data_IF_666930614933
#
_entry.id   IF_666930614933
#
_cell.length_a   1.000
_cell.length_b   1.000
_cell.length_c   1.000
_cell.angle_alpha   90.00
_cell.angle_beta   90.00
_cell.angle_gamma   90.00
#
_symmetry.space_group_name_H-M   'P 1'
#
loop_
_entity.id
_entity.type
_entity.pdbx_description
1 polymer ?
#
# COMPACT_ATOMS: atom_id res chain seq x y z
N UNK A 1 17.98 -5.21 9.82
CA UNK A 1 16.91 -5.40 9.13
C UNK A 1 16.82 -5.48 7.81
N UNK A 2 16.51 -6.60 6.95
CA UNK A 2 16.24 -6.73 5.45
C UNK A 2 14.20 -6.65 5.48
N UNK A 3 13.68 -5.87 4.77
CA UNK A 3 12.44 -6.07 4.73
C UNK A 3 11.97 -5.86 3.58
N UNK A 4 11.98 -7.42 3.33
CA UNK A 4 11.11 -7.94 2.25
C UNK A 4 9.59 -7.66 2.19
N UNK A 5 9.00 -8.47 1.09
CA UNK A 5 7.56 -8.41 0.60
C UNK A 5 6.78 -9.40 1.32
N UNK A 6 7.18 -10.80 1.61
CA UNK A 6 6.79 -11.92 2.15
C UNK A 6 7.43 -12.39 3.44
N UNK A 7 8.76 -11.83 3.65
CA UNK A 7 9.46 -12.25 4.46
C UNK A 7 10.58 -11.17 4.64
N UNK A 8 10.78 -10.89 6.40
CA UNK A 8 11.63 -9.76 6.41
C UNK A 8 12.97 -10.30 7.36
N UNK A 9 14.12 -10.35 7.37
CA UNK A 9 15.22 -10.27 8.07
C UNK A 9 15.35 -9.60 9.35
N UNK A 10 15.61 -10.32 10.39
CA UNK A 10 16.38 -9.68 11.18
C UNK A 10 18.02 -10.55 11.74
N UNK A 11 18.44 -9.53 11.70
CA UNK A 11 19.86 -9.96 12.53
C UNK A 11 20.60 -9.01 14.42
N UNK A 12 20.93 -9.73 15.31
CA UNK A 12 21.09 -8.55 16.51
C UNK A 12 22.65 -9.30 16.20
N UNK A 13 23.71 -8.01 16.21
CA UNK A 13 24.91 -8.88 15.92
C UNK A 13 25.53 -8.03 17.33
N UNK A 14 26.65 -8.64 18.01
CA UNK A 14 27.72 -7.88 18.82
C UNK A 14 28.88 -8.49 18.38
N UNK A 15 29.42 -7.32 18.36
CA UNK A 15 31.20 -8.05 17.40
C UNK A 15 31.81 -8.53 18.14
N UNK A 16 32.68 -9.82 18.02
CA UNK A 16 32.50 -10.30 16.48
C UNK A 16 31.12 -11.37 16.51
N UNK A 17 30.10 -11.59 17.12
CA UNK A 17 29.25 -12.52 17.44
C UNK A 17 27.63 -12.20 16.54
N UNK A 18 27.16 -13.17 16.17
CA UNK A 18 25.74 -13.67 16.32
C UNK A 18 25.42 -13.58 16.89
N UNK A 19 24.33 -12.63 17.57
CA UNK A 19 23.48 -13.77 18.67
C UNK A 19 22.50 -13.96 18.71
N UNK A 20 21.75 -13.67 17.85
CA UNK A 20 20.26 -13.58 16.97
C UNK A 20 20.45 -13.45 15.63
N UNK A 21 20.07 -14.53 14.51
CA UNK A 21 19.30 -14.07 13.73
C UNK A 21 18.37 -14.95 12.52
N UNK A 22 17.21 -14.48 11.97
CA UNK A 22 16.34 -15.15 11.47
C UNK A 22 14.99 -14.72 10.79
N UNK A 23 14.31 -15.11 10.54
CA UNK A 23 13.11 -14.55 9.68
C UNK A 23 11.73 -14.68 9.91
N UNK A 24 10.98 -12.98 9.41
CA UNK A 24 9.71 -12.67 10.27
C UNK A 24 8.59 -13.28 8.67
N UNK A 25 7.84 -14.15 8.92
CA UNK A 25 7.04 -14.13 7.65
C UNK A 25 5.78 -13.15 8.06
N UNK A 26 6.02 -12.12 7.04
CA UNK A 26 5.01 -10.70 6.74
C UNK A 26 3.95 -11.63 6.15
N UNK A 27 2.88 -11.88 6.16
CA UNK A 27 1.88 -13.24 5.57
C UNK A 27 0.88 -12.12 4.98
N UNK A 28 0.34 -12.31 3.72
CA UNK A 28 -0.79 -11.70 3.23
C UNK A 28 -2.21 -11.69 4.00
N UNK A 29 -2.44 -12.32 5.13
CA UNK A 29 -3.76 -12.44 5.66
C UNK A 29 -4.33 -11.06 5.74
N UNK A 30 -4.21 -10.34 5.68
CA UNK A 30 -5.05 -8.86 5.31
C UNK A 30 -5.94 -9.29 4.47
N UNK A 31 -4.71 -8.95 3.51
CA UNK A 31 -5.73 -9.17 1.58
C UNK A 31 -6.16 -10.37 1.48
N UNK A 32 -5.93 -11.45 1.78
CA UNK A 32 -6.52 -13.03 1.98
C UNK A 32 -7.69 -12.92 2.71
N UNK A 33 -7.99 -12.09 3.72
CA UNK A 33 -9.12 -12.02 4.92
C UNK A 33 -10.16 -10.82 4.31
N UNK A 34 -9.52 -9.92 3.25
CA UNK A 34 -10.36 -8.65 2.70
C UNK A 34 -10.89 -9.63 1.19
N UNK A 35 -9.81 -9.88 0.24
CA UNK A 35 -10.50 -10.81 -0.40
C UNK A 35 -11.98 -11.55 -0.16
N UNK A 36 -11.63 -12.57 0.59
CA UNK A 36 -12.60 -13.55 0.97
C UNK A 36 -13.77 -12.41 1.50
N UNK A 37 -13.89 -11.84 2.77
CA UNK A 37 -14.50 -10.84 3.03
C UNK A 37 -15.32 -9.96 1.72
N UNK A 38 -14.70 -9.38 0.83
CA UNK A 38 -15.46 -8.77 -0.82
C UNK A 38 -16.36 -10.22 -1.28
N UNK A 39 -15.88 -10.95 -1.70
CA UNK A 39 -16.36 -12.48 -1.96
C UNK A 39 -17.40 -13.03 -1.53
N UNK A 40 -17.72 -12.92 0.37
CA UNK A 40 -18.64 -13.01 0.79
C UNK A 40 -19.44 -12.13 0.72
N UNK A 41 -19.15 -10.46 0.51
CA UNK A 41 -20.40 -9.71 0.03
C UNK A 41 -20.84 -9.50 -1.49
N UNK A 42 -19.93 -9.87 -2.31
CA UNK A 42 -20.33 -10.34 -3.74
C UNK A 42 -21.64 -11.65 -3.55
N UNK A 43 -21.40 -12.52 -2.93
CA UNK A 43 -22.20 -13.77 -2.93
C UNK A 43 -23.45 -13.63 -2.26
N UNK A 44 -23.61 -12.93 -1.51
CA UNK A 44 -24.67 -12.54 -0.59
C UNK A 44 -25.33 -11.61 -1.35
N UNK A 45 -24.89 -10.64 -2.17
CA UNK A 45 -25.44 -9.62 -2.99
C UNK A 45 -26.48 -10.22 -4.54
N UNK A 46 -25.42 -11.40 -4.52
CA UNK A 46 -26.07 -12.21 -5.67
C UNK A 46 -27.27 -13.47 -5.69
N UNK A 47 -27.41 -14.12 -4.12
CA UNK A 47 -28.48 -14.38 -3.53
C UNK A 47 -29.58 -13.84 -3.20
N UNK A 48 -29.87 -12.30 -3.53
CA UNK A 48 -30.68 -11.58 -3.20
C UNK A 48 -31.56 -11.48 -4.07
N UNK A 49 -32.78 -12.65 -4.20
CA UNK A 49 -33.47 -12.39 -5.50
C UNK A 49 -34.60 -10.96 -4.46
N UNK A 50 -35.00 -11.24 -4.06
CA UNK A 50 -36.89 -10.65 -3.30
C UNK A 50 -36.06 -9.26 -2.32
N UNK A 51 -34.82 -9.00 -1.38
CA UNK A 51 -34.69 -7.92 -1.23
C UNK A 51 -34.59 -6.44 -1.77
N UNK A 52 -35.27 -5.70 -1.07
CA UNK A 52 -35.73 -4.36 -1.89
C UNK A 52 -33.93 -3.58 -1.49
N UNK A 53 -33.73 -2.51 -2.61
CA UNK A 53 -32.67 -2.40 -2.51
C UNK A 53 -32.36 -1.56 -1.21
N UNK A 54 -30.68 -1.34 -0.87
CA UNK A 54 -30.51 -1.00 0.53
C UNK A 54 -30.90 0.41 0.64
N UNK A 55 -31.41 0.94 -0.29
CA UNK A 55 -31.20 2.61 -0.29
C UNK A 55 -32.91 2.78 0.10
N UNK A 56 -33.66 1.80 -0.47
CA UNK A 56 -35.01 2.18 0.11
C UNK A 56 -35.13 1.67 1.61
N UNK A 57 -34.10 0.92 2.49
CA UNK A 57 -34.00 0.67 3.92
C UNK A 57 -33.49 1.66 4.85
N UNK A 58 -33.02 2.55 4.39
CA UNK A 58 -32.18 3.42 4.79
C UNK A 58 -33.41 4.32 5.55
N UNK A 59 -33.68 3.94 6.90
CA UNK A 59 -33.74 5.34 8.16
C UNK A 59 -32.47 6.29 7.88
N UNK A 60 -33.21 7.70 7.27
CA UNK A 60 -31.75 8.47 7.86
C UNK A 60 -31.69 9.23 9.13
N UNK A 61 -30.44 8.31 9.47
CA UNK A 61 -29.86 8.63 10.84
C UNK A 61 -29.76 9.86 10.29
N UNK A 62 -30.12 11.28 10.02
CA UNK A 62 -29.99 12.36 10.48
C UNK A 62 -29.14 12.73 11.72
N UNK A 63 -28.18 12.96 11.79
CA UNK A 63 -27.79 13.55 12.84
C UNK A 63 -28.16 15.03 13.16
N UNK A 64 -28.21 15.27 14.09
CA UNK A 64 -28.87 17.15 14.88
C UNK A 64 -27.21 17.96 14.44
N UNK A 65 -27.62 18.81 13.85
CA UNK A 65 -26.82 19.78 13.33
C UNK A 65 -25.61 20.18 14.77
N UNK A 66 -24.09 20.14 14.54
CA UNK A 66 -23.58 20.61 15.99
C UNK A 66 -23.94 21.81 16.56
N UNK A 67 -24.28 22.78 15.26
CA UNK A 67 -24.06 24.33 15.34
C UNK A 67 -25.63 24.78 16.31
N UNK A 68 -26.40 23.94 15.68
CA UNK A 68 -27.66 24.63 15.55
C UNK A 68 -29.08 23.35 16.45
N UNK A 69 -28.80 22.38 16.68
CA UNK A 69 -29.59 21.62 16.83
C UNK A 69 -30.35 20.32 15.62
N UNK A 70 -30.66 21.34 14.67
CA UNK A 70 -31.38 21.16 13.69
C UNK A 70 -30.91 19.64 13.04
N UNK A 71 -31.82 19.22 11.65
CA UNK A 71 -31.19 18.40 11.14
C UNK A 71 -30.00 18.45 10.42
N UNK A 72 -29.29 18.04 10.30
CA UNK A 72 -28.09 18.09 9.53
C UNK A 72 -28.10 17.73 7.85
N UNK A 73 -26.92 17.67 7.01
CA UNK A 73 -26.83 16.86 6.11
C UNK A 73 -27.24 15.28 6.17
N UNK A 74 -27.12 14.74 5.35
CA UNK A 74 -26.92 13.08 5.42
C UNK A 74 -24.86 12.78 5.22
N UNK A 75 -24.87 12.64 6.27
CA UNK A 75 -23.47 12.40 6.51
C UNK A 75 -22.24 13.61 6.71
N UNK A 76 -22.68 14.55 7.36
CA UNK A 76 -22.27 16.01 7.82
C UNK A 76 -22.50 16.15 9.07
N UNK A 77 -22.06 17.06 9.51
CA UNK A 77 -21.98 17.69 11.04
C UNK A 77 -23.17 19.03 11.27
N UNK A 78 -23.34 19.51 9.81
CA UNK A 78 -24.06 21.15 9.99
C UNK A 78 -25.12 20.65 8.87
N UNK A 79 -25.83 21.40 9.27
CA UNK A 79 -27.39 22.16 7.95
C UNK A 79 -26.99 22.63 6.78
N UNK A 80 -27.73 23.20 6.14
CA UNK A 80 -27.09 24.07 4.83
C UNK A 80 -26.82 25.55 5.42
N UNK A 81 -27.79 25.92 6.05
CA UNK A 81 -27.80 27.68 6.47
C UNK A 81 -26.20 27.41 7.61
N UNK A 82 -26.24 26.58 8.50
CA UNK A 82 -24.72 26.63 9.46
C UNK A 82 -23.85 26.17 8.77
N UNK A 83 -23.14 25.67 7.38
CA UNK A 83 -22.52 25.17 6.64
C UNK A 83 -22.28 26.55 6.11
N UNK A 84 -23.01 27.39 4.97
CA UNK A 84 -23.00 28.43 4.18
C UNK A 84 -22.20 29.35 5.08
N UNK A 85 -22.98 29.52 6.74
CA UNK A 85 -22.00 30.46 7.64
C UNK A 85 -20.91 30.67 7.73
N UNK A 86 -20.01 28.43 8.18
CA UNK A 86 -19.05 28.45 8.32
C UNK A 86 -18.20 28.69 6.97
N UNK A 87 -18.61 28.32 6.40
CA UNK A 87 -17.88 28.49 4.46
C UNK A 87 -17.92 29.88 4.53
N UNK A 88 -18.18 30.88 5.29
CA UNK A 88 -17.80 32.47 4.68
C UNK A 88 -16.63 32.92 5.72
N UNK A 89 -16.47 31.99 6.49
CA UNK A 89 -15.33 32.14 7.19
C UNK A 89 -14.26 31.25 6.64
N UNK A 90 -13.98 31.66 4.98
CA UNK A 90 -13.06 31.01 4.21
C UNK A 90 -11.66 30.77 4.97
N UNK A 91 -11.48 29.45 5.59
CA UNK A 91 -10.19 29.05 6.32
C UNK A 91 -10.25 27.53 6.00
N UNK A 92 -11.16 26.64 6.32
CA UNK A 92 -10.72 25.09 6.99
C UNK A 92 -10.40 23.98 5.89
N UNK A 93 -10.05 24.48 4.70
CA UNK A 93 -9.58 23.67 3.64
C UNK A 93 -8.23 23.58 3.55
N UNK A 94 -7.37 24.71 3.72
CA UNK A 94 -5.89 24.89 4.40
C UNK A 94 -5.14 24.38 5.03
N UNK A 95 -5.69 23.87 6.18
CA UNK A 95 -5.38 23.25 7.30
C UNK A 95 -4.41 22.32 7.56
N UNK A 96 -5.41 20.62 6.37
CA UNK A 96 -4.95 19.56 6.58
C UNK A 96 -3.62 19.51 6.15
N UNK A 97 -3.13 20.13 5.03
CA UNK A 97 -1.98 19.72 4.69
C UNK A 97 -0.85 20.20 4.87
N UNK A 98 0.01 20.91 6.41
CA UNK A 98 1.03 21.34 7.06
C UNK A 98 0.87 20.81 8.46
N UNK A 99 0.80 19.48 8.56
CA UNK A 99 1.55 18.70 9.36
C UNK A 99 3.23 18.30 8.91
N UNK A 100 4.10 18.50 9.58
CA UNK A 100 5.34 18.27 9.13
C UNK A 100 5.82 17.03 9.84
N UNK A 101 4.94 16.00 10.35
CA UNK A 101 4.71 14.60 10.45
C UNK A 101 4.21 13.93 9.93
N UNK A 102 3.02 14.55 8.53
CA UNK A 102 1.91 14.03 7.79
C UNK A 102 2.89 13.12 6.61
N UNK A 103 3.35 11.87 7.00
CA UNK A 103 3.86 11.01 5.97
C UNK A 103 2.66 10.71 5.34
N UNK A 104 2.81 9.79 4.47
CA UNK A 104 1.30 9.74 3.40
C UNK A 104 1.48 7.50 4.33
N UNK A 105 0.53 7.69 5.17
CA UNK A 105 0.67 6.54 5.93
C UNK A 105 -0.36 4.89 5.04
N UNK A 106 1.36 4.37 4.96
CA UNK A 106 1.04 3.32 4.04
C UNK A 106 -0.30 3.02 4.36
N UNK A 107 -1.33 2.08 3.06
CA UNK A 107 -2.70 1.06 3.16
C UNK A 107 -2.42 0.40 4.12
N UNK A 108 -3.29 0.10 5.06
CA UNK A 108 -3.81 -0.81 5.71
C UNK A 108 -3.16 -2.20 5.91
N UNK A 109 -2.83 -2.74 4.55
CA UNK A 109 -2.35 -4.41 3.99
C UNK A 109 -0.85 -3.87 4.36
N UNK A 110 -0.14 -2.57 3.87
CA UNK A 110 0.99 -2.31 3.83
C UNK A 110 1.34 -1.95 5.11
N UNK A 111 0.40 -1.11 6.00
CA UNK A 111 1.15 -0.93 7.24
C UNK A 111 1.27 -2.28 8.54
N UNK A 112 0.10 -3.29 8.20
CA UNK A 112 0.17 -4.22 9.05
C UNK A 112 1.56 -5.27 8.98
N UNK A 113 2.13 -5.35 7.64
CA UNK A 113 3.13 -5.72 7.74
C UNK A 113 4.48 -5.40 8.02
N UNK A 114 4.62 -3.95 8.25
CA UNK A 114 5.70 -3.06 8.61
C UNK A 114 5.28 -3.56 10.48
N UNK A 115 4.34 -3.51 10.57
CA UNK A 115 3.75 -3.65 12.42
C UNK A 115 3.94 -4.76 12.89
N UNK A 116 4.18 -5.75 11.72
CA UNK A 116 4.97 -7.62 12.21
C UNK A 116 6.08 -7.36 12.26
N UNK A 117 7.25 -6.53 11.79
CA UNK A 117 8.53 -6.15 11.74
C UNK A 117 8.46 -5.43 12.91
N UNK A 118 7.85 -4.37 13.30
CA UNK A 118 7.73 -3.78 14.87
C UNK A 118 8.02 -4.32 15.85
N UNK A 119 6.94 -5.39 15.88
CA UNK A 119 6.83 -5.73 17.18
C UNK A 119 7.51 -7.10 17.62
N UNK A 120 8.66 -7.84 16.42
CA UNK A 120 9.89 -8.27 16.66
C UNK A 120 11.20 -7.63 17.26
N UNK A 121 10.68 -6.25 16.51
CA UNK A 121 12.05 -5.35 16.96
C UNK A 121 11.64 -4.88 18.58
N UNK A 122 10.52 -4.68 18.71
CA UNK A 122 10.25 -4.18 20.10
C UNK A 122 10.47 -5.27 20.93
N UNK A 123 10.80 -7.00 20.73
CA UNK A 123 10.73 -7.74 21.81
C UNK A 123 12.32 -8.04 21.91
N UNK A 124 13.16 -8.04 20.53
CA UNK A 124 14.12 -7.91 20.76
C UNK A 124 15.11 -6.43 21.24
N UNK A 125 14.38 -5.62 21.18
CA UNK A 125 14.76 -4.27 22.35
C UNK A 125 14.80 -4.86 24.00
N UNK A 126 13.58 -5.43 24.21
CA UNK A 126 13.09 -5.89 25.55
C UNK A 126 14.69 -7.24 26.22
N UNK A 127 15.13 -8.01 25.19
CA UNK A 127 15.78 -8.69 25.35
C UNK A 127 17.43 -8.35 25.35
N UNK A 128 18.15 -7.08 24.39
CA UNK A 128 19.09 -6.86 24.05
C UNK A 128 19.00 -5.64 24.25
N UNK A 129 20.36 -5.03 24.72
CA UNK A 129 20.71 -3.46 24.75
C UNK A 129 21.03 -2.98 23.44
N UNK A 130 20.04 -2.64 22.62
CA UNK A 130 19.98 -2.55 20.91
C UNK A 130 20.42 -0.97 21.16
N UNK A 131 21.98 -0.59 21.01
CA UNK A 131 22.58 0.52 20.49
C UNK A 131 22.25 1.21 19.52
N UNK A 132 22.46 0.43 18.15
CA UNK A 132 21.59 1.43 16.51
C UNK A 132 20.92 -0.40 15.62
N UNK A 133 19.96 0.28 15.04
CA UNK A 133 19.09 -0.37 14.03
C UNK A 133 19.60 0.13 13.00
N UNK A 134 19.54 -1.11 11.82
CA UNK A 134 20.06 -0.92 10.47
C UNK A 134 19.09 -1.17 9.82
N UNK A 135 18.62 0.01 9.14
CA UNK A 135 17.43 -1.01 7.86
C UNK A 135 17.65 -0.74 6.55
N UNK A 136 17.91 -1.88 5.69
CA UNK A 136 18.23 -1.74 3.90
C UNK A 136 16.83 -1.14 3.56
N UNK A 137 17.08 -0.05 2.80
CA UNK A 137 16.12 0.70 1.90
C UNK A 137 16.31 0.59 0.33
N UNK A 138 15.32 -0.27 0.20
CA UNK A 138 15.37 -0.07 -1.68
C UNK A 138 15.18 1.05 -2.01
N UNK A 139 15.13 1.52 -2.52
CA UNK A 139 14.73 2.82 -3.57
C UNK A 139 14.70 2.20 -4.93
N UNK A 140 13.57 2.02 -5.52
CA UNK A 140 13.43 1.65 -6.71
C UNK A 140 13.00 2.69 -7.78
N UNK A 141 14.25 2.74 -8.68
CA UNK A 141 13.01 3.88 -9.83
C UNK A 141 12.51 2.87 -11.04
N UNK A 142 10.92 3.48 -10.42
CA UNK A 142 10.29 2.85 -11.79
C UNK A 142 10.28 3.13 -13.10
N UNK A 143 10.64 4.81 -13.54
CA UNK A 143 11.21 5.18 -15.06
C UNK A 143 12.10 4.26 -15.07
N UNK A 144 13.23 4.20 -14.59
CA UNK A 144 14.99 3.47 -14.85
C UNK A 144 14.46 2.22 -15.38
N UNK A 145 13.32 1.56 -14.21
CA UNK A 145 13.11 -0.27 -14.45
C UNK A 145 12.12 -0.16 -15.28
N UNK A 146 11.30 0.85 -16.21
CA UNK A 146 10.66 0.61 -17.81
C UNK A 146 11.48 0.66 -18.69
N UNK A 147 12.33 2.03 -18.60
CA UNK A 147 12.99 2.51 -19.66
C UNK A 147 14.28 2.41 -18.83
N UNK A 148 15.18 1.57 -19.16
CA UNK A 148 16.80 1.49 -18.67
C UNK A 148 17.65 2.87 -19.33
N UNK A 149 17.15 3.19 -20.44
CA UNK A 149 18.35 4.23 -21.26
C UNK A 149 17.85 5.86 -21.08
N UNK A 150 16.39 5.84 -20.01
CA UNK A 150 15.91 7.40 -20.14
C UNK A 150 16.96 8.33 -19.37
N UNK A 151 16.79 9.35 -19.81
CA UNK A 151 17.82 10.37 -18.83
C UNK A 151 17.28 11.59 -19.47
N UNK A 152 17.72 12.95 -19.05
CA UNK A 152 17.68 13.85 -19.06
C UNK A 152 16.32 14.76 -18.74
N UNK A 153 15.65 15.61 -19.72
CA UNK A 153 14.30 15.95 -19.93
C UNK A 153 12.87 14.95 -20.01
N UNK A 154 13.64 13.79 -20.72
CA UNK A 154 12.55 12.77 -20.63
C UNK A 154 12.41 11.87 -19.69
N UNK A 155 13.16 11.84 -18.33
CA UNK A 155 13.28 11.46 -17.18
C UNK A 155 12.07 12.10 -16.47
N UNK A 156 11.83 13.37 -16.24
CA UNK A 156 11.00 14.35 -15.58
C UNK A 156 9.45 14.51 -16.35
N UNK A 157 9.62 13.53 -17.66
CA UNK A 157 8.02 13.77 -18.20
C UNK A 157 7.58 12.45 -18.12
N UNK A 158 6.42 12.53 -17.18
CA UNK A 158 5.54 10.96 -17.25
C UNK A 158 4.65 10.68 -18.23
N UNK A 159 4.26 9.54 -18.21
CA UNK A 159 3.49 8.79 -19.35
C UNK A 159 1.91 9.78 -20.08
N UNK A 160 1.60 10.87 -19.39
CA UNK A 160 0.84 11.68 -19.68
C UNK A 160 1.71 13.27 -19.77
N UNK A 161 2.76 13.03 -19.79
CA UNK A 161 3.45 14.17 -20.33
C UNK A 161 2.93 15.08 -21.79
N UNK A 162 2.75 16.61 -22.30
CA UNK A 162 2.14 16.78 -23.22
C UNK A 162 0.66 16.50 -24.02
N UNK A 163 0.17 15.86 -22.60
CA UNK A 163 -1.55 15.63 -22.62
C UNK A 163 -2.39 16.44 -21.44
N UNK A 164 -3.65 16.77 -21.54
CA UNK A 164 -3.93 17.59 -20.16
C UNK A 164 -4.98 16.44 -19.38
N UNK A 165 -5.13 15.26 -19.94
CA UNK A 165 -6.20 14.29 -19.40
C UNK A 165 -5.34 13.30 -20.10
N UNK A 166 -6.17 12.20 -19.45
CA UNK A 166 -6.08 10.70 -19.03
C UNK A 166 -6.48 10.44 -20.48
N UNK A 167 -7.70 11.05 -20.66
CA UNK A 167 -8.36 10.44 -21.98
C UNK A 167 -8.12 11.13 -23.37
N UNK A 168 -7.56 12.16 -23.53
CA UNK A 168 -6.59 12.90 -24.52
C UNK A 168 -5.46 12.29 -24.93
N UNK A 169 -4.48 11.73 -23.96
CA UNK A 169 -3.84 10.65 -24.45
C UNK A 169 -4.18 9.23 -24.89
N UNK A 170 -5.24 8.69 -24.13
CA UNK A 170 -5.64 7.39 -24.72
C UNK A 170 -6.03 7.65 -26.10
N UNK A 171 -6.87 9.00 -26.12
CA UNK A 171 -7.61 8.81 -27.58
C UNK A 171 -6.36 8.56 -28.44
N UNK A 172 -5.55 9.53 -27.99
CA UNK A 172 -4.17 9.62 -29.62
C UNK A 172 -3.48 8.18 -29.47
N UNK A 173 -3.36 7.60 -28.20
CA UNK A 173 -2.78 6.06 -28.43
C UNK A 173 -3.33 5.34 -29.21
N UNK A 174 -4.83 4.98 -29.23
CA UNK A 174 -5.77 4.21 -29.65
C UNK A 174 -6.69 4.81 -30.65
N UNK A 175 -5.90 6.05 -31.40
CA UNK A 175 -6.71 6.46 -32.71
C UNK A 175 -8.41 6.35 -33.04
N UNK A 176 -8.47 6.84 -31.66
CA UNK A 176 -9.44 7.63 -31.00
C UNK A 176 -11.17 6.46 -31.88
N UNK A 177 -10.41 5.36 -31.78
CA UNK A 177 -11.39 4.01 -31.21
C UNK A 177 -11.72 3.45 -30.13
N UNK A 178 -12.96 2.92 -30.39
CA UNK A 178 -12.96 2.00 -29.13
C UNK A 178 -12.45 1.19 -29.08
N UNK A 179 -11.95 0.40 -27.87
CA UNK A 179 -10.92 -0.71 -27.46
C UNK A 179 -11.18 -1.92 -28.25
N UNK A 180 -13.02 -1.94 -28.31
CA UNK A 180 -13.67 -3.35 -28.12
C UNK A 180 -14.55 -3.72 -29.55
N UNK A 181 -15.29 -2.66 -30.19
CA UNK A 181 -16.40 -2.53 -31.53
C UNK A 181 -15.01 -2.07 -32.15
N UNK A 182 -14.45 -0.98 -32.74
CA UNK A 182 -13.32 -0.84 -33.19
C UNK A 182 -14.13 0.74 -33.72
N UNK A 183 -15.16 0.92 -33.48
CA UNK A 183 -15.82 2.17 -34.24
C UNK A 183 -15.16 3.61 -33.66
N UNK A 184 -14.58 4.50 -34.39
CA UNK A 184 -14.53 5.51 -34.37
C UNK A 184 -15.81 6.78 -34.77
N UNK A 185 -15.18 8.29 -34.27
CA UNK A 185 -16.22 9.09 -34.66
C UNK A 185 -17.80 8.94 -33.40
N UNK A 186 -17.46 8.27 -32.04
CA UNK A 186 -18.24 8.07 -31.12
C UNK A 186 -17.87 8.39 -29.84
N UNK A 187 -18.55 8.98 -29.06
CA UNK A 187 -19.14 8.95 -27.67
C UNK A 187 -17.76 8.03 -26.91
N UNK A 188 -16.64 8.19 -26.43
CA UNK A 188 -16.01 7.46 -26.13
C UNK A 188 -15.25 7.72 -24.54
N UNK A 189 -15.42 6.50 -23.31
CA UNK A 189 -15.02 6.45 -22.35
C UNK A 189 -13.62 6.22 -21.99
N UNK A 190 -12.67 6.56 -20.87
CA UNK A 190 -12.08 5.69 -20.21
C UNK A 190 -12.53 4.89 -19.55
N UNK A 191 -12.18 3.30 -19.84
CA UNK A 191 -12.31 1.86 -18.83
C UNK A 191 -11.31 1.71 -18.44
N UNK A 192 -11.36 0.86 -17.22
CA UNK A 192 -10.83 -0.03 -16.46
C UNK A 192 -10.53 -1.33 -17.43
N UNK A 193 -10.02 -1.99 -18.02
CA UNK A 193 -9.66 -3.17 -18.96
C UNK A 193 -10.27 -4.70 -17.56
N UNK A 194 -9.24 -4.81 -16.29
CA UNK A 194 -9.73 -4.79 -15.23
C UNK A 194 -10.83 -4.00 -14.56
N UNK A 195 -12.13 -4.20 -13.99
CA UNK A 195 -12.66 -3.50 -13.41
C UNK A 195 -12.26 -2.99 -12.32
N UNK A 196 -12.11 -1.85 -11.32
CA UNK A 196 -11.98 -1.75 -10.49
C UNK A 196 -12.56 -2.43 -9.18
N UNK A 197 -13.86 -2.37 -8.88
CA UNK A 197 -14.86 -4.02 -8.29
C UNK A 197 -13.84 -4.90 -8.07
N UNK A 198 -13.17 -5.29 -8.92
CA UNK A 198 -11.83 -6.76 -9.33
C UNK A 198 -10.42 -6.59 -8.76
N UNK A 199 -10.11 -4.69 -8.62
CA UNK A 199 -8.98 -4.87 -8.29
C UNK A 199 -8.38 -4.27 -8.93
N UNK A 200 -9.07 -3.45 -10.30
CA UNK A 200 -8.53 -3.00 -11.37
C UNK A 200 -7.60 -1.74 -10.79
N UNK A 201 -6.31 -1.56 -11.41
CA UNK A 201 -5.87 -0.25 -11.12
C UNK A 201 -6.67 1.14 -12.08
N UNK A 202 -5.88 2.24 -11.65
CA UNK A 202 -5.83 3.57 -12.53
C UNK A 202 -4.34 3.89 -13.56
N UNK A 203 -3.51 2.55 -13.30
CA UNK A 203 -2.29 2.69 -14.37
C UNK A 203 -2.90 2.44 -15.69
N UNK A 204 -1.90 2.99 -16.78
CA UNK A 204 -2.16 3.05 -18.45
C UNK A 204 -2.26 1.76 -18.99
N UNK A 205 -1.94 0.45 -18.07
CA UNK A 205 -1.46 -0.64 -18.78
C UNK A 205 -2.89 -1.54 -18.79
N UNK A 206 -3.69 -0.87 -17.45
CA UNK A 206 -5.34 -1.25 -17.21
C UNK A 206 -6.85 -0.31 -17.53
N UNK A 207 -6.02 0.88 -18.66
CA UNK A 207 -6.92 1.99 -19.01
C UNK A 207 -7.18 1.95 -20.72
N UNK A 208 -7.98 1.58 -21.26
CA UNK A 208 -8.57 1.80 -22.30
C UNK A 208 -9.64 2.55 -22.69
N UNK A 209 -9.84 2.84 -24.51
CA UNK A 209 -11.01 3.71 -24.39
C UNK A 209 -11.94 2.42 -25.07
N UNK A 210 -13.46 2.95 -24.66
CA UNK A 210 -14.30 2.49 -25.04
C UNK A 210 -15.45 3.23 -25.37
N UNK A 211 -16.73 2.71 -26.27
CA UNK A 211 -17.78 3.37 -26.27
C UNK A 211 -18.79 2.89 -24.46
N UNK A 212 -19.97 4.08 -24.91
CA UNK A 212 -20.63 3.71 -24.03
C UNK A 212 -21.28 2.57 -23.48
N UNK A 213 -21.60 1.92 -25.13
CA UNK A 213 -22.23 0.73 -24.81
C UNK A 213 -21.60 -0.36 -24.73
N UNK A 214 -20.65 -0.38 -24.80
CA UNK A 214 -19.69 -1.45 -24.84
C UNK A 214 -19.09 -1.67 -23.44
N UNK A 215 -18.98 -0.28 -22.89
CA UNK A 215 -18.46 -0.36 -21.39
C UNK A 215 -20.00 -0.53 -20.42
N UNK A 216 -21.09 -0.19 -20.77
CA UNK A 216 -22.01 -1.32 -20.51
C UNK A 216 -22.37 -2.53 -20.56
N UNK A 217 -22.02 -2.82 -21.36
CA UNK A 217 -22.21 -4.50 -22.17
C UNK A 217 -21.38 -4.99 -21.23
N UNK A 218 -19.96 -4.54 -20.93
CA UNK A 218 -18.98 -5.25 -20.24
C UNK A 218 -19.28 -5.48 -18.73
N UNK A 219 -19.68 -4.13 -18.10
CA UNK A 219 -20.17 -3.94 -16.83
C UNK A 219 -18.51 -4.20 -15.78
N UNK A 220 -18.90 -4.66 -15.10
CA UNK A 220 -18.07 -5.11 -13.70
C UNK A 220 -17.28 -6.25 -13.97
N UNK A 221 -17.42 -6.84 -15.30
CA UNK A 221 -16.45 -7.78 -15.37
C UNK A 221 -15.15 -7.73 -16.47
N UNK A 222 -14.40 -8.82 -16.40
CA UNK A 222 -12.86 -8.84 -17.68
C UNK A 222 -13.42 -8.93 -18.79
N UNK A 223 -12.49 -8.14 -19.84
CA UNK A 223 -13.21 -8.65 -21.39
C UNK A 223 -13.68 -10.25 -21.17
N UNK A 224 -12.51 -10.87 -20.77
CA UNK A 224 -12.82 -12.45 -21.07
C UNK A 224 -14.04 -12.93 -20.31
N UNK A 225 -14.78 -12.48 -19.14
CA UNK A 225 -15.97 -12.70 -18.54
C UNK A 225 -17.37 -12.08 -19.33
N UNK A 226 -17.18 -10.71 -19.81
CA UNK A 226 -17.92 -10.66 -20.64
C UNK A 226 -18.24 -10.87 -22.11
N UNK A 227 -17.18 -12.14 -22.39
CA UNK A 227 -17.21 -12.39 -23.57
C UNK A 227 -16.91 -11.36 -24.83
N UNK A 228 -15.96 -10.72 -24.72
CA UNK A 228 -15.56 -9.56 -25.39
C UNK A 228 -14.17 -9.75 -25.65
N UNK A 229 -13.76 -9.32 -26.89
CA UNK A 229 -12.49 -9.14 -27.39
C UNK A 229 -11.78 -7.54 -27.55
N UNK A 230 -10.45 -7.75 -26.64
CA UNK A 230 -9.95 -6.28 -27.41
C UNK A 230 -9.49 -6.47 -28.49
N UNK A 231 -10.04 -5.54 -29.91
CA UNK A 231 -9.29 -5.41 -30.57
C UNK A 231 -7.93 -4.47 -30.79
N UNK A 232 -7.71 -3.59 -30.10
CA UNK A 232 -6.93 -3.00 -30.24
C UNK A 232 -5.74 -3.54 -29.18
N UNK A 233 -4.46 -3.90 -29.82
CA UNK A 233 -3.55 -4.43 -28.94
C UNK A 233 -3.33 -3.38 -27.60
N UNK A 234 -2.99 -3.29 -26.76
CA UNK A 234 -3.13 -3.30 -25.21
C UNK A 234 -1.92 -2.77 -25.18
N UNK A 235 -1.25 -1.16 -24.90
CA UNK A 235 0.24 -1.66 -24.80
C UNK A 235 0.65 -1.84 -23.13
N UNK A 236 0.89 -2.84 -23.20
CA UNK A 236 1.17 -3.17 -21.65
C UNK A 236 2.57 -2.68 -20.83
N UNK A 237 2.52 -2.05 -20.32
CA UNK A 237 3.57 -1.13 -19.29
C UNK A 237 3.94 -2.32 -18.30
N UNK A 238 5.42 -2.67 -18.10
CA UNK A 238 5.56 -3.57 -17.12
C UNK A 238 4.93 -3.27 -15.63
N UNK A 239 4.29 -3.85 -14.75
CA UNK A 239 3.36 -3.52 -13.76
C UNK A 239 4.65 -3.94 -12.28
N UNK A 240 5.15 -2.91 -11.71
CA UNK A 240 5.85 -2.78 -10.62
C UNK A 240 5.20 -2.89 -9.34
N UNK A 241 3.90 -3.64 -9.15
CA UNK A 241 3.03 -3.58 -8.02
C UNK A 241 3.83 -4.16 -6.89
N UNK A 242 4.81 -4.83 -6.78
CA UNK A 242 5.85 -5.28 -5.55
C UNK A 242 6.59 -4.90 -5.36
N UNK A 243 7.49 -3.82 -6.10
CA UNK A 243 8.36 -3.09 -5.66
C UNK A 243 7.87 -1.84 -4.85
N UNK A 244 6.71 -1.49 -5.47
CA UNK A 244 6.07 -0.37 -5.15
C UNK A 244 5.14 -0.81 -3.77
N UNK A 245 4.87 -1.68 -3.28
CA UNK A 245 4.24 -2.25 -1.96
C UNK A 245 5.70 -2.10 -0.98
N UNK A 246 6.52 -2.61 -1.40
CA UNK A 246 7.97 -2.70 -0.63
C UNK A 246 8.60 -1.55 -0.28
N UNK A 247 8.83 -0.65 -1.73
CA UNK A 247 8.83 0.95 -1.25
C UNK A 247 7.71 1.68 -0.06
N UNK A 248 6.69 1.51 -0.25
CA UNK A 248 5.51 2.63 0.29
C UNK A 248 5.78 2.20 1.98
N UNK A 249 6.12 1.19 2.46
CA UNK A 249 6.12 0.74 3.84
C UNK A 249 7.49 1.48 4.45
N UNK A 250 8.20 1.34 3.53
CA UNK A 250 9.75 1.43 4.36
C UNK A 250 9.90 3.03 5.16
N UNK A 251 9.39 3.89 4.57
CA UNK A 251 9.04 5.50 5.12
C UNK A 251 8.60 5.01 6.46
N UNK A 252 7.33 4.42 6.53
CA UNK A 252 6.77 4.11 7.63
C UNK A 252 7.37 3.65 8.81
N UNK A 253 8.24 2.42 8.16
CA UNK A 253 8.70 1.52 8.93
C UNK A 253 9.71 2.47 9.73
N UNK A 254 10.81 2.81 9.07
CA UNK A 254 11.97 3.78 9.38
C UNK A 254 11.60 4.85 10.40
N UNK A 255 10.58 5.44 10.72
CA UNK A 255 9.94 6.19 11.24
C UNK A 255 9.67 5.91 12.71
N UNK A 256 8.98 4.88 12.54
CA UNK A 256 8.50 4.20 13.56
C UNK A 256 9.77 3.46 14.34
N UNK A 257 10.78 2.81 13.64
CA UNK A 257 12.01 2.93 14.48
C UNK A 257 12.67 3.70 15.25
N UNK A 258 12.66 4.85 14.57
CA UNK A 258 13.54 6.25 15.15
C UNK A 258 12.73 6.83 16.27
N UNK A 259 11.37 6.21 16.28
CA UNK A 259 10.27 6.71 17.50
C UNK A 259 11.21 6.02 18.89
N UNK A 260 11.18 3.92 18.31
CA UNK A 260 11.36 3.36 18.68
C UNK A 260 12.98 3.47 19.49
N UNK A 261 13.61 3.24 19.06
CA UNK A 261 15.41 3.35 18.95
C UNK A 261 16.12 5.16 19.47
N UNK A 262 14.93 5.95 18.75
CA UNK A 262 15.89 7.73 18.69
C UNK A 262 16.29 7.85 17.20
N UNK A 263 16.54 8.94 17.05
CA UNK A 263 16.51 9.36 15.57
C UNK A 263 18.24 9.23 14.94
N UNK A 264 18.92 8.81 16.33
CA UNK A 264 20.36 9.25 15.73
C UNK A 264 20.85 7.37 16.17
N UNK A 265 20.22 6.59 16.32
CA UNK A 265 20.41 5.14 16.69
C UNK A 265 19.88 4.07 15.19
N UNK A 266 19.50 5.12 14.18
CA UNK A 266 18.64 3.96 13.29
C UNK A 266 19.29 4.89 11.70
N UNK A 267 20.14 3.70 11.36
CA UNK A 267 20.89 3.86 9.76
C UNK A 267 20.02 3.59 9.07
N UNK A 268 20.38 4.01 8.04
CA UNK A 268 19.93 3.27 6.28
C UNK A 268 20.75 2.75 5.79
N UNK A 269 20.77 1.34 4.76
CA UNK A 269 22.01 1.36 4.09
C UNK A 269 20.84 0.78 2.71
N UNK A 270 21.71 0.62 1.44
CA UNK A 270 21.37 0.76 0.06
C UNK A 270 21.68 -0.83 -0.41
N UNK A 271 20.79 -1.87 -0.87
CA UNK A 271 21.42 -3.06 -1.22
C UNK A 271 22.19 -3.63 -2.40
N UNK A 272 22.99 -2.74 -2.79
CA UNK A 272 24.11 -2.51 -3.63
C UNK A 272 25.44 -3.44 -3.02
N UNK A 273 25.43 -2.50 -2.05
CA UNK A 273 26.71 -2.94 -1.17
C UNK A 273 26.33 -4.50 -0.57
N UNK A 274 25.55 -4.90 0.07
CA UNK A 274 25.22 -5.95 0.91
C UNK A 274 25.33 -6.97 -0.65
N UNK A 275 24.24 -6.46 -2.07
CA UNK A 275 24.56 -8.15 -2.74
C UNK A 275 26.26 -8.30 -3.39
N UNK A 276 26.80 -7.46 -3.13
CA UNK A 276 28.55 -7.03 -3.45
C UNK A 276 29.08 -8.37 -1.78
N UNK A 277 28.99 -7.71 -1.41
CA UNK A 277 29.54 -8.28 0.39
C UNK A 277 29.32 -9.93 0.17
N UNK A 278 27.82 -10.08 0.13
CA UNK A 278 27.26 -11.53 -0.12
C UNK A 278 28.25 -12.40 -1.14
N UNK A 279 28.01 -11.98 -2.41
CA UNK A 279 28.87 -12.13 -3.36
C UNK A 279 30.43 -13.21 -3.00
N UNK A 280 31.18 -11.77 -2.53
CA UNK A 280 32.71 -11.80 -2.14
C UNK A 280 32.75 -13.16 -1.20
N UNK A 281 31.54 -13.16 -0.19
CA UNK A 281 32.20 -14.02 0.57
C UNK A 281 31.32 -15.66 0.80
N UNK A 282 30.91 -15.54 -0.15
CA UNK A 282 29.95 -16.69 -0.55
C UNK A 282 28.77 -17.07 0.39
N UNK A 283 28.18 -16.28 0.49
CA UNK A 283 27.16 -16.39 1.62
C UNK A 283 25.73 -16.51 0.48
N UNK A 284 24.51 -17.51 1.14
CA UNK A 284 23.77 -17.96 0.55
C UNK A 284 22.97 -17.05 0.52
N UNK A 285 22.32 -16.32 -0.22
CA UNK A 285 20.52 -15.50 -0.22
C UNK A 285 19.64 -15.80 0.27
N UNK A 286 19.42 -15.40 1.25
CA UNK A 286 18.01 -15.45 2.01
C UNK A 286 18.42 -14.68 2.95
N UNK A 287 16.65 -14.02 3.58
CA UNK A 287 15.97 -12.62 3.82
C UNK A 287 16.99 -12.71 5.60
N UNK A 288 17.34 -13.67 6.32
CA UNK A 288 18.03 -13.85 7.46
C UNK A 288 19.66 -13.99 7.10
N UNK A 289 20.30 -14.02 5.94
CA UNK A 289 21.70 -13.79 6.26
C UNK A 289 21.81 -12.18 5.04
N UNK A 290 20.70 -11.88 4.51
CA UNK A 290 21.04 -10.39 3.84
C UNK A 290 20.96 -9.27 5.22
N UNK A 291 20.28 -9.71 6.70
CA UNK A 291 20.01 -9.30 7.51
C UNK A 291 21.53 -9.14 8.37
N UNK A 292 22.20 -10.60 8.66
CA UNK A 292 23.59 -10.76 9.30
C UNK A 292 24.35 -9.77 8.28
N UNK A 293 24.71 -9.63 7.11
CA UNK A 293 25.52 -9.13 6.24
C UNK A 293 25.34 -7.82 6.31
N UNK A 294 24.00 -7.14 6.65
CA UNK A 294 23.35 -5.25 6.51
C UNK A 294 24.47 -5.22 7.91
N UNK A 295 24.09 -5.76 9.26
CA UNK A 295 24.56 -5.75 10.75
C UNK A 295 26.42 -6.04 10.47
N UNK A 296 26.89 -6.85 9.80
CA UNK A 296 27.92 -7.13 9.89
C UNK A 296 29.32 -5.87 9.13
N UNK A 297 28.60 -5.77 7.95
CA UNK A 297 29.18 -4.60 7.52
C UNK A 297 29.76 -2.92 7.98
N UNK A 298 29.07 -2.93 9.16
CA UNK A 298 29.65 -1.52 9.89
C UNK A 298 30.33 -1.94 11.11
N UNK A 299 30.78 -3.70 11.31
CA UNK A 299 32.24 -3.61 12.48
C UNK A 299 32.89 -4.43 12.32
N UNK A 300 33.08 -4.80 11.17
CA UNK A 300 34.23 -5.70 10.44
C UNK A 300 34.50 -5.71 8.79
N UNK A 301 35.26 -6.12 8.30
CA UNK A 301 35.48 -6.45 6.58
C UNK A 301 35.74 -8.04 6.59
N UNK A 302 35.82 -8.57 7.75
CA UNK A 302 35.63 -10.06 8.33
C UNK A 302 34.28 -10.87 8.01
N UNK A 303 34.80 -12.05 7.57
CA UNK A 303 33.65 -13.33 6.91
C UNK A 303 32.66 -13.20 8.25
N UNK A 304 31.18 -12.88 8.52
CA UNK A 304 30.30 -13.25 9.60
C UNK A 304 30.41 -14.50 9.65
N UNK A 305 31.04 -15.62 10.82
CA UNK A 305 30.28 -16.83 11.07
C UNK A 305 29.22 -17.15 11.12
N UNK A 306 28.50 -17.64 10.27
CA UNK A 306 27.03 -17.94 9.81
C UNK A 306 26.74 -19.22 10.64
N UNK A 307 26.58 -19.08 12.09
CA UNK A 307 26.07 -20.52 12.92
C UNK A 307 24.78 -20.74 12.36
N UNK A 308 24.08 -21.77 11.52
CA UNK A 308 23.20 -22.06 11.27
C UNK A 308 21.96 -22.30 12.53
N UNK A 309 22.47 -22.84 13.45
CA UNK A 309 21.91 -23.26 14.97
C UNK A 309 21.65 -22.16 15.37
N UNK A 310 22.04 -20.99 15.68
CA UNK A 310 21.66 -19.77 16.36
C UNK A 310 20.25 -19.27 14.98
N UNK A 311 19.56 -19.81 14.72
CA UNK A 311 18.95 -18.89 13.39
C UNK A 311 17.36 -19.78 13.87
N UNK A 312 16.66 -18.41 14.03
CA UNK A 312 15.45 -18.38 14.77
C UNK A 312 14.11 -18.26 13.73
N UNK A 313 12.96 -18.66 13.74
CA UNK A 313 12.28 -18.12 12.48
C UNK A 313 11.21 -18.27 13.29
N UNK A 314 10.12 -16.55 13.39
CA UNK A 314 9.44 -15.84 13.92
C UNK A 314 7.96 -15.79 12.83
N UNK A 315 7.38 -16.74 13.28
CA UNK A 315 6.10 -16.98 12.77
C UNK A 315 5.20 -16.28 13.52
N UNK A 316 5.08 -14.18 12.92
CA UNK A 316 3.85 -13.59 13.48
C UNK A 316 2.94 -13.86 13.34
N UNK A 317 1.93 -14.49 14.58
CA UNK A 317 0.68 -14.37 13.88
C UNK A 317 0.08 -12.66 14.23
N UNK A 318 -0.90 -12.74 12.88
CA UNK A 318 -1.35 -11.17 13.00
C UNK A 318 -2.25 -10.90 14.23
N UNK A 319 -2.32 -9.65 14.54
CA UNK A 319 -3.48 -9.13 15.61
C UNK A 319 -5.17 -9.54 14.71
N UNK A 320 -5.37 -10.42 16.04
CA UNK A 320 -7.14 -9.97 15.83
C UNK A 320 -6.93 -9.02 16.13
N UNK A 321 -7.99 -8.12 14.75
CA UNK A 321 -8.85 -7.30 15.43
C UNK A 321 -9.50 -6.80 16.90
N UNK A 322 -9.00 -6.19 17.75
CA UNK A 322 -9.53 -6.00 19.30
C UNK A 322 -11.30 -6.26 18.83
N UNK A 323 -11.48 -6.50 19.37
CA UNK A 323 -13.57 -6.09 19.82
C UNK A 323 -13.49 -4.64 19.63
N UNK A 324 -14.54 -4.44 18.83
CA UNK A 324 -14.81 -2.98 18.92
C UNK A 324 -15.02 -2.45 20.11
N UNK A 325 -15.49 -3.43 20.97
CA UNK A 325 -15.46 -3.57 22.65
C UNK A 325 -14.14 -3.11 22.91
N UNK A 326 -12.89 -3.88 22.80
CA UNK A 326 -11.53 -3.39 23.22
C UNK A 326 -10.34 -2.53 22.62
N UNK A 327 -11.44 -2.15 21.62
CA UNK A 327 -10.85 -0.83 20.72
C UNK A 327 -11.30 0.89 21.29
N UNK A 328 -12.88 1.07 21.76
CA UNK A 328 -13.62 1.52 22.38
C UNK A 328 -12.72 1.83 23.95
N UNK A 329 -12.62 0.43 24.36
CA UNK A 329 -11.79 0.71 25.82
C UNK A 329 -10.50 0.99 25.95
N UNK A 330 -9.63 0.85 24.84
CA UNK A 330 -8.44 1.39 24.45
C UNK A 330 -8.47 3.28 24.59
N UNK A 331 -9.24 3.60 23.48
CA UNK A 331 -9.34 4.97 23.28
C UNK A 331 -10.32 5.85 24.75
N UNK A 332 -10.84 5.21 25.27
CA UNK A 332 -12.31 5.60 26.19
C UNK A 332 -12.38 4.71 27.68
N UNK A 333 -11.48 4.92 28.38
CA UNK A 333 -10.81 3.64 29.26
C UNK A 333 -11.96 4.45 30.17
N UNK A 334 -12.77 5.20 30.65
CA UNK A 334 -13.91 6.08 31.33
C UNK A 334 -14.91 5.35 30.74
N UNK A 335 -15.66 5.08 29.68
CA UNK A 335 -17.02 5.14 28.73
C UNK A 335 -17.60 3.66 29.53
N UNK A 336 -17.26 2.94 30.55
CA UNK A 336 -17.29 1.90 31.24
C UNK A 336 -18.48 2.30 32.54
N UNK A 337 -18.08 3.63 32.99
CA UNK A 337 -19.44 3.86 34.47
C UNK A 337 -20.46 4.71 33.55
N UNK A 338 -21.66 3.89 33.02
CA UNK A 338 -22.77 4.55 33.03
C UNK A 338 -23.85 3.13 32.44
#
# INVERSE_FOLDING_TARGET
IDDGGKFAGYAVYSSPDILEAGEIDVQNIIKKKMELRSQLRRTRRSKLGSRKKRFDNRKQSISPCLCCGKNSKSGKDFCTPCEQLLTSKKKLKSVIRKDPNFYALPSSSIKAKKDCVLRVTKKLKEKYDIREVIIEVAKFDFQKLRNPEISGEEYQQGTGYGYHTVKQALSFLYGYKCSYCGKDDIKLEVEHIKPCGQGGTDRWENLCLSCIDCNRKKGNRTPEQAKMKLKIKVKSLQSFIYASHVQAGKTYLVQELRKIFGRGNVRTTTGSWTSYYRKVHEIEKTHANDAIVIASMNFSNQKPEINTEKTKYYKVKPLTCKTKQQYKASIYPSSRKL
#
